data_IF_205036948767
#
_entry.id   IF_205036948767
#
_cell.length_a   1.000
_cell.length_b   1.000
_cell.length_c   1.000
_cell.angle_alpha   90.00
_cell.angle_beta   90.00
_cell.angle_gamma   90.00
#
_symmetry.space_group_name_H-M   'P 1'
#
loop_
_entity.id
_entity.type
_entity.pdbx_description
1 polymer ?
#
# COMPACT_ATOMS: atom_id res chain seq x y z
N UNK A 1 8.01 -7.10 25.85
CA UNK A 1 9.47 -7.40 25.40
C UNK A 1 9.77 -6.94 24.20
N UNK A 2 10.88 -6.24 23.88
CA UNK A 2 11.02 -6.02 22.95
C UNK A 2 12.06 -7.05 22.07
N UNK A 3 12.09 -7.79 21.23
CA UNK A 3 13.02 -9.28 21.04
C UNK A 3 13.73 -8.19 19.68
N UNK A 4 15.32 -8.04 20.14
CA UNK A 4 16.01 -7.59 19.51
C UNK A 4 16.53 -8.39 18.43
N UNK A 5 16.89 -7.85 17.54
CA UNK A 5 17.01 -8.59 15.83
C UNK A 5 18.54 -9.44 16.07
N UNK A 6 19.15 -9.24 17.20
CA UNK A 6 20.62 -9.67 17.51
C UNK A 6 20.52 -11.03 18.56
N UNK A 7 19.38 -11.70 18.68
CA UNK A 7 19.47 -13.04 19.05
C UNK A 7 19.02 -14.21 18.11
N UNK A 8 20.24 -15.23 18.62
CA UNK A 8 20.13 -16.45 17.75
C UNK A 8 18.96 -17.19 17.93
N UNK A 9 18.07 -17.10 16.82
CA UNK A 9 17.00 -17.57 16.43
C UNK A 9 16.62 -19.28 16.45
N UNK A 10 16.23 -19.84 17.03
CA UNK A 10 15.66 -20.90 17.25
C UNK A 10 14.44 -21.20 15.73
N UNK A 11 14.34 -22.22 15.10
CA UNK A 11 13.49 -22.16 14.06
C UNK A 11 11.93 -21.71 14.45
N UNK A 12 11.03 -22.39 15.56
CA UNK A 12 10.16 -22.26 16.27
C UNK A 12 10.32 -20.55 16.68
N UNK A 13 11.16 -20.09 17.38
CA UNK A 13 11.14 -18.20 17.57
C UNK A 13 11.07 -17.22 16.09
N UNK A 14 11.80 -18.05 15.57
CA UNK A 14 11.70 -17.11 13.99
C UNK A 14 10.32 -17.14 13.52
N UNK A 15 9.91 -18.71 13.75
CA UNK A 15 8.28 -18.59 13.49
C UNK A 15 7.09 -17.93 13.92
N UNK A 16 7.68 -18.03 15.28
CA UNK A 16 6.82 -16.52 16.35
C UNK A 16 7.21 -15.07 15.86
N UNK A 17 8.35 -14.62 15.39
CA UNK A 17 8.62 -13.18 15.12
C UNK A 17 7.95 -13.63 13.45
N UNK A 18 7.83 -14.35 13.00
CA UNK A 18 7.43 -14.27 11.19
C UNK A 18 5.46 -14.04 11.52
N UNK A 19 5.52 -14.95 12.16
CA UNK A 19 3.53 -15.62 11.87
C UNK A 19 2.81 -13.61 12.29
N UNK A 20 2.98 -12.82 12.75
CA UNK A 20 2.73 -11.80 12.63
C UNK A 20 1.74 -11.01 11.80
N UNK A 21 3.76 -10.98 10.45
CA UNK A 21 3.58 -10.27 9.35
C UNK A 21 2.78 -11.38 8.40
N UNK A 22 2.40 -12.84 8.76
CA UNK A 22 1.91 -13.69 7.57
C UNK A 22 0.32 -13.44 7.84
N UNK A 23 0.19 -13.58 9.17
CA UNK A 23 -1.31 -12.71 9.48
C UNK A 23 -1.92 -11.40 8.53
N UNK A 24 -0.88 -10.63 9.03
CA UNK A 24 -0.98 -9.69 8.58
C UNK A 24 -1.45 -9.33 6.87
N UNK A 25 -0.99 -10.41 6.18
CA UNK A 25 -0.81 -10.34 4.22
C UNK A 25 -1.97 -10.97 4.30
N UNK A 26 -2.59 -12.07 4.65
CA UNK A 26 -3.79 -12.91 4.73
C UNK A 26 -5.03 -11.86 5.20
N UNK A 27 -5.01 -10.68 5.91
CA UNK A 27 -6.00 -9.88 6.45
C UNK A 27 -6.11 -8.86 5.29
N UNK A 28 -4.81 -8.67 4.72
CA UNK A 28 -5.04 -7.35 3.39
C UNK A 28 -5.39 -8.27 2.66
N UNK A 29 -5.15 -9.55 2.10
CA UNK A 29 -5.85 -10.10 0.70
C UNK A 29 -7.46 -10.24 1.30
N UNK A 30 -8.37 -11.07 2.48
CA UNK A 30 -8.90 -10.89 3.03
C UNK A 30 -10.21 -9.16 3.01
N UNK A 31 -9.62 -8.44 2.88
CA UNK A 31 -10.30 -7.20 3.15
C UNK A 31 -10.56 -6.76 1.30
N UNK A 32 -9.35 -6.89 0.79
CA UNK A 32 -9.74 -6.28 -0.43
C UNK A 32 -10.41 -7.25 -1.07
N UNK A 33 -10.89 -8.34 -0.98
CA UNK A 33 -11.98 -9.31 -1.06
C UNK A 33 -13.63 -8.81 -0.84
N UNK A 34 -13.39 -8.22 0.41
CA UNK A 34 -14.85 -7.78 0.82
C UNK A 34 -14.77 -6.34 -0.04
N UNK A 35 -14.30 -5.28 0.24
CA UNK A 35 -14.14 -3.95 -0.56
C UNK A 35 -14.78 -4.67 -2.03
N UNK A 36 -14.18 -5.72 -2.95
CA UNK A 36 -14.77 -5.40 -4.27
C UNK A 36 -16.33 -6.58 -4.39
N UNK A 37 -16.76 -7.41 -2.59
CA UNK A 37 -17.97 -7.63 -2.90
C UNK A 37 -19.04 -6.69 -2.27
N UNK A 38 -18.77 -5.69 -1.60
CA UNK A 38 -19.15 -4.51 -1.20
C UNK A 38 -19.59 -3.31 -2.37
N UNK A 39 -18.41 -3.37 -3.30
CA UNK A 39 -18.56 -2.52 -4.72
C UNK A 39 -19.52 -2.90 -5.83
N UNK A 40 -19.37 -4.74 -5.79
CA UNK A 40 -20.60 -5.66 -6.55
C UNK A 40 -22.10 -5.30 -6.20
N UNK A 41 -22.35 -5.49 -5.07
CA UNK A 41 -23.69 -5.66 -4.22
C UNK A 41 -24.62 -4.43 -4.49
N UNK A 42 -23.49 -2.91 -3.82
CA UNK A 42 -24.24 -2.17 -4.27
C UNK A 42 -24.16 -1.19 -5.23
N UNK A 43 -23.31 -0.96 -5.97
CA UNK A 43 -22.73 -0.07 -7.09
C UNK A 43 -23.19 -1.05 -8.87
N UNK A 44 -23.44 -2.32 -8.59
CA UNK A 44 -23.43 -3.16 -9.65
C UNK A 44 -22.25 -3.80 -10.35
N UNK A 45 -22.19 -4.36 -11.20
CA UNK A 45 -21.22 -4.71 -12.14
C UNK A 45 -20.47 -3.52 -12.89
N UNK A 46 -20.95 -2.66 -13.15
CA UNK A 46 -20.21 -1.33 -14.48
C UNK A 46 -19.52 -0.85 -13.30
N UNK A 47 -19.76 -0.66 -11.68
CA UNK A 47 -18.41 -0.06 -10.56
C UNK A 47 -17.37 -0.91 -10.47
N UNK A 48 -18.28 -2.19 -10.22
CA UNK A 48 -16.58 -3.37 -9.99
C UNK A 48 -15.82 -3.45 -11.88
N UNK A 49 -16.52 -3.17 -12.65
CA UNK A 49 -15.48 -3.06 -14.06
C UNK A 49 -14.46 -2.13 -14.13
N UNK A 50 -14.92 -0.36 -13.32
CA UNK A 50 -14.51 0.57 -13.11
C UNK A 50 -13.14 0.00 -12.22
N UNK A 51 -13.66 -0.28 -10.81
CA UNK A 51 -12.58 -0.63 -10.11
C UNK A 51 -11.16 -1.23 -11.17
N UNK A 52 -11.57 -2.68 -11.27
CA UNK A 52 -10.64 -3.00 -11.80
C UNK A 52 -9.82 -2.90 -12.95
N UNK A 53 -10.45 -2.02 -13.82
CA UNK A 53 -9.45 -1.67 -14.64
C UNK A 53 -8.76 -0.47 -13.96
N UNK A 54 -9.14 0.70 -12.92
CA UNK A 54 -8.09 1.87 -12.24
C UNK A 54 -7.04 0.59 -11.10
N UNK A 55 -7.43 -0.57 -11.45
CA UNK A 55 -6.87 -1.59 -9.99
C UNK A 55 -5.02 -1.56 -10.62
N UNK A 56 -4.73 -1.55 -11.82
CA UNK A 56 -3.25 -1.42 -11.81
C UNK A 56 -2.64 -0.30 -11.97
N UNK A 57 -3.18 1.06 -11.59
CA UNK A 57 -2.63 2.35 -10.90
C UNK A 57 -2.29 1.94 -9.67
N UNK A 58 -3.28 1.39 -9.01
CA UNK A 58 -3.39 1.53 -7.65
C UNK A 58 -2.17 0.39 -7.28
N UNK A 59 -2.09 -0.64 -7.79
CA UNK A 59 -1.32 -1.51 -7.60
C UNK A 59 0.31 -1.08 -8.02
N UNK A 60 0.73 -0.29 -8.85
CA UNK A 60 1.69 0.53 -9.26
C UNK A 60 2.29 1.71 -8.19
N UNK A 61 1.49 2.12 -7.66
CA UNK A 61 1.68 2.71 -6.44
C UNK A 61 2.12 2.02 -5.17
N UNK A 62 1.40 0.85 -5.17
CA UNK A 62 1.52 -0.54 -4.08
C UNK A 62 3.24 -0.73 -4.12
N UNK A 63 3.78 -1.49 -5.44
CA UNK A 63 4.88 -1.73 -6.05
C UNK A 63 5.76 -0.69 -5.68
N UNK A 64 5.62 0.74 -5.96
CA UNK A 64 6.83 1.20 -5.56
C UNK A 64 6.95 1.69 -4.09
N UNK A 65 6.04 1.56 -3.32
CA UNK A 65 5.76 1.81 -1.65
C UNK A 65 6.20 0.53 -1.19
N UNK A 66 6.04 -0.36 -2.00
CA UNK A 66 6.81 -1.89 -1.18
C UNK A 66 8.22 -2.09 -1.39
N UNK A 67 8.51 -1.71 -2.41
CA UNK A 67 10.19 -1.60 -3.11
C UNK A 67 10.81 -0.41 -2.14
N UNK A 68 10.03 1.18 -1.71
CA UNK A 68 10.64 1.33 -0.63
C UNK A 68 10.89 0.60 0.48
N UNK A 69 9.36 0.36 1.33
CA UNK A 69 9.79 -0.58 2.26
C UNK A 69 9.97 -1.63 2.64
N UNK A 70 10.29 -2.42 1.74
CA UNK A 70 11.45 -3.88 1.50
C UNK A 70 12.70 -3.38 1.33
N UNK A 71 12.94 -2.89 0.98
CA UNK A 71 14.81 -2.32 0.54
C UNK A 71 14.70 -1.31 1.11
N UNK A 72 14.20 -0.21 1.91
CA UNK A 72 14.70 0.76 2.91
C UNK A 72 14.35 -0.29 4.24
N UNK A 73 14.14 -1.13 4.67
CA UNK A 73 13.97 -1.97 5.98
C UNK A 73 15.02 -2.89 5.90
N UNK A 74 15.43 -3.01 4.71
CA UNK A 74 16.92 -3.89 4.76
C UNK A 74 18.25 -3.18 5.17
N UNK A 75 18.16 -2.26 4.39
CA UNK A 75 19.49 -1.09 4.72
C UNK A 75 19.26 -0.53 5.91
N UNK A 76 17.83 -0.52 6.46
CA UNK A 76 17.93 0.38 7.80
C UNK A 76 18.52 -0.94 8.91
N UNK A 77 17.58 -2.05 9.00
CA UNK A 77 18.04 -3.07 9.88
C UNK A 77 19.49 -3.76 9.72
N UNK A 78 20.34 -3.72 8.41
CA UNK A 78 21.58 -3.85 8.28
C UNK A 78 22.19 -2.75 9.07
N UNK A 79 21.62 -1.69 9.06
CA UNK A 79 22.97 -0.59 10.03
C UNK A 79 22.27 -0.57 11.42
N UNK A 80 21.39 -1.10 11.69
CA UNK A 80 21.19 -1.36 13.06
C UNK A 80 21.73 -2.49 13.94
N UNK A 81 21.97 -3.38 13.18
CA UNK A 81 22.23 -4.81 13.64
C UNK A 81 24.20 -4.44 13.32
N UNK A 82 24.61 -3.88 12.57
CA UNK A 82 25.81 -3.07 12.94
C UNK A 82 26.45 -1.99 13.92
N UNK A 83 25.35 -1.85 14.77
CA UNK A 83 25.33 -1.01 16.00
C UNK A 83 25.25 0.90 15.56
N UNK A 84 24.84 0.84 14.19
CA UNK A 84 25.50 2.23 13.67
C UNK A 84 23.81 2.67 13.85
N UNK A 85 23.03 2.88 14.77
CA UNK A 85 21.83 3.34 15.29
C UNK A 85 21.92 4.96 14.86
N UNK A 86 22.95 6.09 14.48
CA UNK A 86 22.10 7.47 14.38
C UNK A 86 21.99 7.35 12.51
N UNK A 87 23.12 6.86 12.16
CA UNK A 87 22.71 6.57 10.62
C UNK A 87 21.54 5.60 10.18
N UNK A 88 21.16 4.78 10.92
CA UNK A 88 19.95 4.09 10.79
C UNK A 88 18.84 5.01 10.82
N UNK A 89 19.12 5.89 12.00
CA UNK A 89 17.58 6.83 11.71
C UNK A 89 17.78 7.47 10.56
N UNK A 90 19.01 8.13 10.40
CA UNK A 90 18.75 9.39 9.33
C UNK A 90 18.23 8.58 7.90
N UNK A 91 18.54 7.29 7.89
CA UNK A 91 18.31 6.83 6.37
C UNK A 91 16.88 6.28 6.39
N UNK A 92 15.90 5.94 7.90
CA UNK A 92 14.96 5.72 7.75
C UNK A 92 14.01 7.12 7.57
N UNK A 93 14.32 8.24 8.16
CA UNK A 93 13.61 9.40 8.10
C UNK A 93 13.82 10.11 6.61
N UNK A 94 15.09 10.04 5.86
CA UNK A 94 15.46 9.92 4.45
C UNK A 94 14.74 9.17 3.67
N UNK A 95 14.26 7.75 3.43
CA UNK A 95 13.84 7.30 2.85
C UNK A 95 11.68 7.25 3.21
N UNK A 96 11.50 7.81 4.33
CA UNK A 96 10.23 8.54 4.12
C UNK A 96 9.71 9.38 3.83
N UNK A 97 10.94 10.81 3.54
CA UNK A 97 10.42 11.64 3.30
C UNK A 97 10.81 10.96 1.72
N UNK A 98 11.27 10.82 1.00
CA UNK A 98 11.64 10.84 -0.47
C UNK A 98 10.19 9.55 -0.84
N UNK A 99 10.29 8.83 0.09
CA UNK A 99 8.74 7.86 -0.20
C UNK A 99 7.44 8.82 -0.48
N UNK A 100 6.90 9.95 0.36
CA UNK A 100 5.92 10.80 0.73
C UNK A 100 6.44 11.89 -0.58
N UNK A 101 7.56 12.80 -0.90
CA UNK A 101 7.58 13.16 -2.20
C UNK A 101 7.30 12.42 -3.18
N UNK A 102 7.69 11.51 -3.57
CA UNK A 102 7.22 10.25 -4.32
C UNK A 102 5.98 10.07 -5.04
N UNK A 103 5.36 9.81 -3.74
CA UNK A 103 3.87 9.61 -4.08
C UNK A 103 2.78 10.60 -4.11
N UNK A 104 3.91 11.61 -3.62
CA UNK A 104 3.08 13.16 -3.97
C UNK A 104 3.14 13.73 -5.26
N UNK A 105 4.00 13.41 -6.24
CA UNK A 105 4.96 13.18 -7.37
C UNK A 105 3.50 12.81 -8.21
N UNK A 106 3.10 11.27 -7.95
CA UNK A 106 2.79 10.15 -8.63
C UNK A 106 1.44 11.05 -8.29
N UNK A 107 1.03 11.08 -7.40
CA UNK A 107 -0.70 11.44 -7.04
C UNK A 107 -0.95 12.88 -7.83
N UNK A 108 -0.10 13.86 -7.95
CA UNK A 108 -0.22 15.02 -9.39
C UNK A 108 -0.56 14.59 -10.16
N UNK A 109 0.58 13.76 -10.92
CA UNK A 109 0.73 13.19 -12.23
C UNK A 109 -0.53 12.15 -12.95
N UNK A 110 -1.02 11.62 -11.57
CA UNK A 110 -2.32 10.98 -11.95
C UNK A 110 -3.31 12.02 -12.07
N UNK A 111 -3.37 12.76 -11.14
CA UNK A 111 -4.61 13.47 -11.17
C UNK A 111 -4.78 14.71 -12.54
N UNK A 112 -3.69 14.93 -12.74
CA UNK A 112 -3.52 15.77 -13.96
C UNK A 112 -3.41 14.74 -15.62
N UNK A 113 -3.62 13.67 -15.59
CA UNK A 113 -3.67 12.90 -16.26
C UNK A 113 -4.73 11.75 -16.43
N UNK A 114 -5.72 11.57 -15.17
CA UNK A 114 -6.58 10.67 -14.99
C UNK A 114 -7.51 10.22 -16.22
N UNK A 115 -7.75 11.26 -16.69
CA UNK A 115 -8.76 11.07 -18.26
C UNK A 115 -8.12 9.95 -19.31
N UNK A 116 -7.19 11.01 -19.17
CA UNK A 116 -5.63 10.10 -20.54
C UNK A 116 -5.27 8.32 -19.84
N UNK A 117 -5.20 8.07 -18.51
CA UNK A 117 -4.62 6.96 -17.82
C UNK A 117 -6.27 6.20 -17.63
N UNK A 118 -7.48 6.27 -17.55
CA UNK A 118 -8.30 5.89 -17.24
C UNK A 118 -8.67 5.06 -19.08
N UNK A 119 -8.19 6.01 -20.36
CA UNK A 119 -9.08 5.66 -21.46
C UNK A 119 -7.69 4.43 -21.95
N UNK A 120 -6.28 4.61 -21.48
CA UNK A 120 -5.24 4.00 -21.80
C UNK A 120 -5.21 2.70 -21.14
N UNK A 121 -6.14 2.39 -19.94
CA UNK A 121 -6.66 1.21 -19.20
C UNK A 121 -7.55 0.26 -20.17
N UNK A 122 -8.09 1.00 -20.91
CA UNK A 122 -9.29 0.26 -21.82
C UNK A 122 -10.62 0.37 -21.46
N UNK A 123 -11.21 1.88 -20.64
CA UNK A 123 -12.01 1.97 -20.19
C UNK A 123 -12.99 2.29 -21.58
N UNK A 124 -13.96 1.99 -21.34
CA UNK A 124 -15.44 2.18 -22.51
C UNK A 124 -16.06 3.85 -22.27
N UNK A 125 -16.64 4.71 -22.52
CA UNK A 125 -17.25 6.00 -22.99
C UNK A 125 -18.15 5.71 -21.76
N UNK A 126 -19.12 4.25 -21.73
CA UNK A 126 -19.71 4.23 -20.42
C UNK A 126 -19.55 4.19 -19.13
N UNK A 127 -18.30 3.86 -18.81
CA UNK A 127 -17.98 3.88 -17.56
C UNK A 127 -16.83 4.52 -17.49
N UNK A 128 -16.20 5.33 -17.98
CA UNK A 128 -15.42 6.73 -18.12
C UNK A 128 -15.50 7.33 -16.73
N UNK A 129 -16.80 7.38 -16.78
CA UNK A 129 -16.81 8.31 -15.61
C UNK A 129 -16.30 8.04 -14.37
N UNK A 130 -17.04 6.75 -14.36
CA UNK A 130 -16.58 5.72 -13.28
C UNK A 130 -14.96 5.85 -12.83
N UNK A 131 -14.87 5.09 -13.99
CA UNK A 131 -13.00 5.06 -13.65
C UNK A 131 -12.42 6.43 -12.98
N UNK A 132 -12.97 7.41 -13.73
CA UNK A 132 -12.52 8.89 -13.40
C UNK A 132 -12.47 8.92 -11.98
N UNK A 133 -13.65 8.62 -11.61
CA UNK A 133 -14.21 9.30 -10.21
C UNK A 133 -13.53 8.28 -9.05
N UNK A 134 -13.30 7.09 -9.27
CA UNK A 134 -12.85 6.26 -8.59
C UNK A 134 -11.25 6.37 -8.35
N UNK A 135 -10.46 6.81 -9.38
CA UNK A 135 -9.12 6.81 -9.68
C UNK A 135 -8.54 7.95 -8.97
N UNK A 136 -9.37 9.17 -9.04
CA UNK A 136 -9.26 10.64 -8.69
C UNK A 136 -9.18 10.32 -7.12
N UNK A 137 -10.29 10.19 -6.20
CA UNK A 137 -10.46 9.74 -4.96
C UNK A 137 -9.61 8.76 -4.66
N UNK A 138 -9.14 7.27 -5.18
CA UNK A 138 -8.51 6.46 -4.84
C UNK A 138 -6.59 7.07 -4.65
N UNK A 139 -6.56 7.50 -5.70
CA UNK A 139 -4.84 8.88 -5.63
C UNK A 139 -5.04 9.58 -4.79
N UNK A 140 -5.82 10.44 -4.20
CA UNK A 140 -5.90 11.25 -3.27
C UNK A 140 -4.90 10.51 -1.81
N UNK A 141 -4.87 9.30 -1.92
CA UNK A 141 -4.70 9.16 -0.36
C UNK A 141 -3.32 8.25 -0.93
N UNK A 142 -2.69 8.55 -1.92
CA UNK A 142 -1.56 8.12 -1.80
C UNK A 142 -0.46 8.19 -1.40
N UNK A 143 -0.48 9.29 -1.10
CA UNK A 143 0.47 9.57 0.16
C UNK A 143 0.24 8.72 1.32
N UNK A 144 -0.62 8.39 1.63
CA UNK A 144 -1.04 7.27 2.92
C UNK A 144 -0.81 6.36 2.57
N UNK A 145 -1.02 6.02 1.42
CA UNK A 145 -0.63 4.25 0.64
C UNK A 145 0.73 3.66 1.34
N UNK A 146 1.74 5.28 0.75
CA UNK A 146 3.19 4.75 0.85
C UNK A 146 3.37 4.74 2.42
N UNK A 147 3.14 5.73 2.92
CA UNK A 147 3.23 5.95 4.62
C UNK A 147 2.84 4.00 5.28
N UNK A 148 1.86 3.70 4.48
CA UNK A 148 1.43 2.79 5.12
C UNK A 148 2.25 1.78 4.97
N UNK A 149 2.66 1.55 3.43
CA UNK A 149 3.74 0.21 3.18
C UNK A 149 5.03 0.33 3.56
N UNK A 150 5.65 1.52 4.09
CA UNK A 150 7.00 1.98 4.73
C UNK A 150 6.61 1.55 6.08
N UNK A 151 6.00 1.73 6.92
CA UNK A 151 5.58 1.83 8.15
C UNK A 151 5.16 0.09 8.55
N UNK A 152 4.56 -0.27 7.95
CA UNK A 152 4.77 -1.97 7.94
C UNK A 152 5.72 -2.41 8.55
N UNK A 153 6.45 -1.99 7.35
CA UNK A 153 8.13 -3.05 7.18
C UNK A 153 8.74 -2.67 8.70
N UNK A 154 8.87 -1.10 8.98
CA UNK A 154 9.05 -0.30 10.02
C UNK A 154 8.96 -0.65 11.13
N UNK A 155 8.04 -1.26 11.37
CA UNK A 155 7.65 -1.72 12.80
C UNK A 155 8.10 -2.68 12.93
N UNK A 156 8.44 -3.85 12.01
CA UNK A 156 8.92 -5.43 12.19
C UNK A 156 10.51 -4.71 12.40
N UNK A 157 11.38 -4.05 11.40
CA UNK A 157 12.60 -3.44 11.79
C UNK A 157 13.03 -2.87 13.13
N UNK A 158 11.67 -2.01 13.58
CA UNK A 158 11.61 -1.23 15.48
C UNK A 158 11.75 -2.78 16.16
N UNK A 159 11.53 -3.95 15.94
CA UNK A 159 10.97 -5.34 17.11
C UNK A 159 9.35 -5.00 17.18
N UNK A 160 8.62 -4.30 16.73
CA UNK A 160 7.26 -4.04 16.88
C UNK A 160 6.63 -4.43 15.65
N UNK A 161 6.53 -5.83 14.97
CA UNK A 161 5.70 -6.26 14.46
C UNK A 161 4.20 -6.26 14.90
N UNK A 162 3.84 -6.90 16.11
CA UNK A 162 2.65 -6.77 16.72
C UNK A 162 1.66 -5.50 16.51
N UNK A 163 2.77 -4.12 16.30
CA UNK A 163 1.95 -2.95 16.16
C UNK A 163 1.11 -3.08 14.74
N UNK A 164 2.37 -3.04 13.77
CA UNK A 164 2.24 -3.30 12.47
C UNK A 164 0.61 -3.99 12.13
N UNK A 165 0.43 -5.49 12.64
CA UNK A 165 -0.41 -6.28 12.70
C UNK A 165 -1.68 -5.70 12.89
N UNK A 166 -1.73 -5.32 14.37
CA UNK A 166 -2.83 -4.40 15.16
C UNK A 166 -3.31 -3.15 14.16
N UNK A 167 -2.46 -2.25 13.52
CA UNK A 167 -2.70 -1.16 12.54
C UNK A 167 -3.67 -1.89 11.36
N UNK A 168 -2.89 -3.09 10.93
CA UNK A 168 -3.85 -3.85 9.62
C UNK A 168 -4.96 -4.50 9.94
N UNK A 169 -5.47 -4.89 10.91
CA UNK A 169 -6.55 -5.65 11.37
C UNK A 169 -7.40 -4.15 11.39
N UNK A 170 -6.82 -3.37 12.25
CA UNK A 170 -8.04 -1.77 12.12
C UNK A 170 -8.34 -1.61 11.19
N UNK A 171 -7.58 -0.84 10.52
CA UNK A 171 -7.47 -0.42 9.16
C UNK A 171 -8.50 -1.40 8.02
N UNK A 172 -8.61 -2.67 8.01
CA UNK A 172 -9.19 -3.31 6.91
C UNK A 172 -10.70 -3.50 7.98
N UNK A 173 -10.48 -3.47 9.09
CA UNK A 173 -12.47 -3.47 9.79
C UNK A 173 -12.62 -2.27 9.62
N UNK A 174 -11.94 -0.84 9.45
CA UNK A 174 -12.24 0.37 9.43
C UNK A 174 -12.75 0.84 7.79
N UNK A 175 -11.72 0.03 6.74
CA UNK A 175 -11.96 0.10 5.42
C UNK A 175 -13.79 -0.54 5.06
N UNK A 176 -13.96 -2.16 5.59
CA UNK A 176 -15.53 -2.90 5.40
C UNK A 176 -16.59 -2.11 6.01
N UNK A 177 -16.14 -1.25 7.31
CA UNK A 177 -17.13 -0.30 7.99
C UNK A 177 -17.29 0.69 7.38
N UNK A 178 -16.69 1.81 6.83
CA UNK A 178 -16.62 2.66 5.60
C UNK A 178 -16.86 2.34 4.41
N UNK A 179 -16.80 1.35 3.95
CA UNK A 179 -17.74 0.73 2.58
C UNK A 179 -19.18 0.73 2.74
N UNK A 180 -19.44 -0.15 3.80
CA UNK A 180 -21.21 -0.20 4.29
C UNK A 180 -21.97 0.89 4.29
N UNK A 181 -20.95 2.05 5.26
CA UNK A 181 -21.54 3.37 5.55
C UNK A 181 -21.39 4.30 4.45
N UNK A 182 -20.57 4.16 3.85
CA UNK A 182 -20.68 5.36 2.43
C UNK A 182 -21.63 4.51 1.35
N UNK A 183 -21.71 3.49 0.62
CA UNK A 183 -22.67 2.56 -0.01
C UNK A 183 -23.58 2.11 0.42
N UNK A 184 -23.57 1.51 1.35
CA UNK A 184 -25.17 1.04 1.92
C UNK A 184 -26.22 2.19 2.62
N UNK A 185 -25.53 2.96 3.31
CA UNK A 185 -26.11 4.04 4.11
C UNK A 185 -26.09 5.71 3.95
N UNK A 186 -24.61 5.92 3.00
CA UNK A 186 -24.77 7.10 2.51
C UNK A 186 -25.37 7.46 1.28
N UNK A 187 -25.50 6.25 0.37
CA UNK A 187 -25.51 6.15 -0.98
C UNK A 187 -24.82 6.56 -1.95
N UNK A 188 -23.85 6.51 -1.47
CA UNK A 188 -22.54 7.23 -2.48
C UNK A 188 -22.19 6.22 -3.54
N UNK A 189 -21.98 6.72 -4.67
CA UNK A 189 -20.98 6.05 -5.77
C UNK A 189 -20.04 5.41 -5.41
N UNK A 190 -19.38 5.04 -6.78
CA UNK A 190 -18.11 4.72 -6.41
C UNK A 190 -16.79 4.98 -5.87
N UNK A 191 -16.96 6.46 -5.76
CA UNK A 191 -16.37 7.50 -4.56
C UNK A 191 -16.32 7.02 -3.24
N UNK A 192 -17.24 6.17 -3.34
CA UNK A 192 -17.46 6.35 -1.60
C UNK A 192 -17.03 5.16 -1.13
N UNK A 193 -16.62 3.92 -1.72
CA UNK A 193 -15.32 2.87 -1.71
C UNK A 193 -13.97 3.36 -1.69
N UNK A 194 -13.62 4.24 -2.98
CA UNK A 194 -12.31 5.01 -3.12
C UNK A 194 -12.14 5.61 -1.82
N UNK A 195 -13.00 6.23 -1.12
CA UNK A 195 -12.98 7.22 0.23
C UNK A 195 -12.67 6.06 1.16
N UNK A 196 -13.49 4.98 1.80
CA UNK A 196 -13.53 3.62 2.45
C UNK A 196 -11.83 3.35 2.35
N UNK A 197 -11.32 2.89 1.47
CA UNK A 197 -10.16 2.03 0.98
C UNK A 197 -8.71 3.34 1.51
N UNK A 198 -9.05 4.46 1.49
CA UNK A 198 -8.15 6.09 2.00
C UNK A 198 -8.51 5.98 3.20
N UNK A 199 -9.45 5.85 3.92
CA UNK A 199 -9.45 6.11 5.42
C UNK A 199 -8.67 4.87 5.79
N UNK A 200 -9.51 3.28 5.48
CA UNK A 200 -7.88 2.48 6.22
C UNK A 200 -6.62 2.50 5.56
N UNK A 201 -6.48 2.84 4.66
CA UNK A 201 -4.88 3.58 4.83
C UNK A 201 -4.42 4.68 5.88
N UNK A 202 -5.07 5.55 6.19
CA UNK A 202 -4.64 6.93 6.87
C UNK A 202 -4.59 6.52 8.03
N UNK A 203 -5.01 5.15 8.88
CA UNK A 203 -4.86 4.63 9.98
C UNK A 203 -3.51 4.22 10.72
N UNK A 204 -3.16 3.35 9.68
CA UNK A 204 -1.59 3.25 9.79
C UNK A 204 -0.58 4.19 9.52
N UNK A 205 -1.23 5.02 8.75
CA UNK A 205 0.00 5.98 8.43
C UNK A 205 0.06 7.42 9.85
N UNK A 206 -1.23 7.50 10.17
CA UNK A 206 -1.09 9.11 11.03
C UNK A 206 -0.59 7.80 12.18
N UNK A 207 -1.00 6.81 12.83
CA UNK A 207 -0.70 6.10 13.84
C UNK A 207 0.57 6.02 14.08
N UNK A 208 1.49 5.38 12.60
CA UNK A 208 2.79 5.56 12.38
C UNK A 208 3.44 6.40 12.57
N UNK A 209 3.38 7.42 12.02
CA UNK A 209 4.07 8.96 11.85
C UNK A 209 3.70 9.66 13.73
N UNK A 210 2.64 9.28 14.12
CA UNK A 210 2.65 9.64 15.66
C UNK A 210 3.58 9.21 16.82
N UNK A 211 3.31 7.61 16.33
CA UNK A 211 4.64 6.38 16.92
C UNK A 211 6.05 7.01 16.27
N UNK A 212 6.56 7.26 15.37
CA UNK A 212 8.22 7.38 14.43
C UNK A 212 8.71 8.85 15.32
N UNK A 213 7.24 9.84 15.61
CA UNK A 213 7.87 10.75 15.82
C UNK A 213 8.04 11.54 17.30
N UNK A 214 7.17 10.87 18.29
CA UNK A 214 6.83 11.05 20.07
C UNK A 214 7.32 10.12 20.54
N UNK A 215 7.61 8.14 19.89
CA UNK A 215 8.16 7.44 20.63
C UNK A 215 9.61 7.16 20.38
N UNK A 216 10.44 7.41 21.33
CA UNK A 216 12.07 7.29 21.23
C UNK A 216 12.52 5.88 21.51
N UNK A 217 12.23 4.92 20.26
CA UNK A 217 12.56 3.69 20.75
C UNK A 217 13.49 3.53 19.51
N UNK A 218 13.75 2.46 19.15
CA UNK A 218 15.40 2.30 18.21
C UNK A 218 15.03 2.78 16.71
N UNK A 219 13.89 3.21 16.42
CA UNK A 219 13.80 4.25 15.47
C UNK A 219 13.18 5.42 15.76
N UNK A 220 13.00 6.33 15.38
CA UNK A 220 12.19 7.60 15.29
C UNK A 220 12.78 8.46 14.52
N UNK A 221 12.26 9.78 13.78
CA UNK A 221 12.65 10.78 13.02
C UNK A 221 13.14 11.56 13.55
N UNK A 222 14.69 11.87 12.92
CA UNK A 222 15.60 12.67 13.19
C UNK A 222 16.10 13.87 12.24
N UNK A 223 16.60 14.80 12.24
CA UNK A 223 16.90 15.48 10.66
C UNK A 223 18.11 14.49 9.64
N UNK A 224 18.00 14.67 8.74
CA UNK A 224 18.98 13.74 8.05
C UNK A 224 19.14 14.69 6.31
N UNK A 225 20.19 14.33 6.24
CA UNK A 225 21.11 14.79 4.67
C UNK A 225 20.55 13.66 3.63
N UNK A 226 20.54 14.43 2.35
CA UNK A 226 20.37 13.76 0.97
C UNK A 226 21.53 12.26 0.66
N UNK A 227 21.22 11.27 0.91
CA UNK A 227 21.87 9.72 1.15
C UNK A 227 21.66 9.01 0.00
N UNK A 228 22.31 9.59 -1.37
CA UNK A 228 22.00 9.03 -2.60
C UNK A 228 22.43 7.31 -2.93
N UNK A 229 23.46 7.34 -2.25
CA UNK A 229 23.71 5.53 -1.86
C UNK A 229 23.06 4.89 -1.40
N UNK A 230 22.42 5.39 -0.21
CA UNK A 230 21.31 4.49 0.55
C UNK A 230 19.64 3.98 -0.63
N UNK A 231 19.36 5.54 -1.18
CA UNK A 231 18.62 5.74 -2.18
C UNK A 231 18.66 4.24 -3.14
N UNK A 232 19.87 4.51 -4.08
CA UNK A 232 20.10 3.38 -4.92
C UNK A 232 19.96 2.00 -3.74
N UNK A 233 20.67 1.66 -2.91
CA UNK A 233 20.74 0.01 -2.36
C UNK A 233 19.30 0.11 -1.71
N UNK A 234 18.74 0.88 -1.73
CA UNK A 234 17.24 0.56 -1.17
C UNK A 234 16.36 -0.26 -2.20
N UNK A 235 16.63 1.54 -3.72
CA UNK A 235 15.51 0.44 -4.79
C UNK A 235 16.10 -0.68 -5.27
N UNK A 236 17.54 -0.99 -4.98
CA UNK A 236 18.18 -2.21 -5.39
C UNK A 236 17.65 -3.54 -4.90
N UNK A 237 17.73 -3.25 -3.69
CA UNK A 237 17.15 -4.26 -2.71
C UNK A 237 15.62 -4.54 -2.78
N UNK A 238 14.72 -3.56 -3.01
CA UNK A 238 13.15 -3.57 -3.17
C UNK A 238 13.08 -3.89 -4.52
N UNK A 239 13.67 -3.86 -5.91
CA UNK A 239 13.54 -4.13 -7.20
C UNK A 239 12.47 -5.45 -7.41
N UNK A 240 12.96 -5.99 -6.68
CA UNK A 240 12.85 -7.87 -6.97
C UNK A 240 11.04 -7.79 -6.51
N UNK A 241 11.05 -7.30 -5.17
CA UNK A 241 9.70 -7.20 -4.61
C UNK A 241 8.84 -6.25 -5.98
N UNK A 242 9.05 -5.46 -5.83
CA UNK A 242 8.29 -4.30 -6.95
C UNK A 242 8.29 -4.90 -8.31
N UNK A 243 8.62 -5.88 -8.83
CA UNK A 243 9.05 -6.64 -10.00
C UNK A 243 8.05 -7.92 -9.86
N UNK A 244 7.92 -8.27 -8.88
CA UNK A 244 6.90 -9.70 -8.19
C UNK A 244 5.34 -9.09 -8.44
N UNK A 245 5.43 -7.75 -7.84
CA UNK A 245 3.90 -6.99 -7.56
C UNK A 245 3.60 -6.35 -9.12
N UNK A 246 4.55 -5.80 -9.72
CA UNK A 246 3.96 -5.56 -11.11
C UNK A 246 3.41 -7.10 -12.11
N UNK A 247 4.34 -7.52 -12.03
CA UNK A 247 4.34 -9.13 -12.53
C UNK A 247 2.36 -9.19 -12.44
N UNK A 248 2.41 -9.50 -11.02
CA UNK A 248 1.18 -9.69 -10.17
C UNK A 248 0.11 -9.04 -11.42
N UNK A 249 -0.19 -7.46 -11.14
CA UNK A 249 -0.62 -6.40 -11.75
C UNK A 249 -1.37 -6.74 -12.87
N UNK A 250 0.20 -7.08 -14.21
CA UNK A 250 -0.50 -7.44 -15.40
C UNK A 250 -1.05 -8.55 -15.59
N UNK A 251 -0.36 -10.16 -14.92
CA UNK A 251 -1.02 -10.71 -15.06
C UNK A 251 -2.92 -10.84 -14.79
N UNK A 252 -2.72 -10.34 -13.68
CA UNK A 252 -4.70 -9.64 -13.21
C UNK A 252 -5.05 -8.93 -14.56
N UNK A 253 -4.38 -8.18 -14.93
CA UNK A 253 -5.49 -7.12 -15.85
C UNK A 253 -5.33 -8.39 -17.22
N UNK A 254 -4.78 -9.02 -17.86
CA UNK A 254 -4.21 -10.16 -19.47
C UNK A 254 -5.63 -11.06 -18.70
N UNK A 255 -6.09 -11.26 -17.10
CA UNK A 255 -7.10 -12.23 -17.66
C UNK A 255 -8.15 -12.19 -16.77
N UNK A 256 -8.35 -9.81 -16.75
CA UNK A 256 -9.37 -9.33 -16.50
C UNK A 256 -9.93 -8.99 -17.74
N UNK A 257 -9.20 -9.05 -18.57
CA UNK A 257 -9.59 -8.27 -20.31
C UNK A 257 -10.59 -9.68 -20.88
N UNK A 258 -11.30 -9.09 -21.55
CA UNK A 258 -12.10 -9.88 -21.88
C UNK A 258 -11.39 -9.88 -23.51
N UNK A 259 -11.71 -11.61 -23.36
CA UNK A 259 -11.22 -12.66 -24.41
C UNK A 259 -11.89 -12.50 -25.51
N UNK A 260 -10.92 -12.01 -26.62
CA UNK A 260 -11.31 -11.27 -28.34
C UNK A 260 -12.47 -12.70 -28.38
N UNK A 261 -13.03 -13.91 -27.67
CA UNK A 261 -13.70 -14.56 -28.20
C UNK A 261 -15.21 -14.56 -26.75
N UNK A 262 -14.90 -13.26 -26.11
CA UNK A 262 -16.22 -13.49 -25.70
C UNK A 262 -16.77 -12.54 -26.48
N UNK A 263 -16.02 -11.42 -26.99
CA UNK A 263 -17.00 -10.33 -28.07
C UNK A 263 -17.66 -11.06 -28.96
N UNK A 264 -17.24 -12.15 -29.60
CA UNK A 264 -17.14 -12.94 -30.49
C UNK A 264 -19.04 -14.02 -30.45
N UNK A 265 -19.48 -13.81 -29.23
CA UNK A 265 -20.60 -14.83 -28.69
C UNK A 265 -21.76 -13.92 -28.01
N UNK A 266 -21.28 -12.55 -28.48
CA UNK A 266 -22.85 -11.23 -28.27
C UNK A 266 -23.26 -10.73 -29.67
N UNK A 267 -23.34 -11.74 -30.88
CA UNK A 267 -24.44 -11.22 -31.83
C UNK A 267 -25.43 -12.15 -31.86
#
# INVERSE_FOLDING_TARGET
>A
MSQSISQKFTPISLLKFALPSMVMMMFMSCYTIVDGIFISRYLGSEALSAANIVYPVFNLLLAVGIMFATGGSAVVSKKLGEGKKEEAMEDFSFLTAVGVALSVLLMIATLLFHNQISLFLGSSERILDYCNAYLIYLVLFAPACMLQSLYQSFFVTAGKPRLGLVLTVIAGLANAFFDYFFLAVCGMEIEGAAIATGIGQMIPAVVGTVYFFFFKGELHFVPFHFHGATLKQSCFNGSSEMVSNLANAIICLLYTSPSPRDLSTSR
#
